data_IF_353422628619
#
_entry.id   IF_353422628619
#
_cell.length_a   1.000
_cell.length_b   1.000
_cell.length_c   1.000
_cell.angle_alpha   90.00
_cell.angle_beta   90.00
_cell.angle_gamma   90.00
#
_symmetry.space_group_name_H-M   'P 1'
#
loop_
_entity.id
_entity.type
_entity.pdbx_description
1 polymer ?
#
# COMPACT_ATOMS: atom_id res chain seq x y z
N UNK A 1 10.55 -10.15 4.35
CA UNK A 1 11.12 -11.24 5.16
C UNK A 1 12.35 -12.04 4.02
N UNK A 2 11.53 -11.77 2.82
CA UNK A 2 12.49 -13.06 1.96
C UNK A 2 12.90 -12.37 0.29
N UNK A 3 13.10 -10.60 0.77
CA UNK A 3 13.61 -9.82 -0.82
C UNK A 3 12.38 -10.05 -1.50
N UNK A 4 10.96 -10.96 -1.53
CA UNK A 4 9.91 -11.58 -2.65
C UNK A 4 9.66 -10.12 -2.94
N UNK A 5 8.70 -10.46 -4.10
CA UNK A 5 7.77 -9.36 -4.84
C UNK A 5 6.24 -9.42 -3.89
N UNK A 6 6.00 -7.84 -3.11
CA UNK A 6 4.84 -7.87 -2.81
C UNK A 6 3.65 -7.67 -3.99
N UNK A 7 2.29 -8.27 -3.97
CA UNK A 7 1.06 -7.42 -4.61
C UNK A 7 0.34 -6.68 -3.53
N UNK A 8 0.06 -5.52 -3.64
CA UNK A 8 -0.78 -4.62 -3.43
C UNK A 8 -2.57 -4.47 -4.29
N UNK A 9 -3.89 -4.92 -3.72
CA UNK A 9 -4.75 -5.14 -4.64
C UNK A 9 -4.62 -3.09 -5.27
N UNK A 10 -5.13 -2.90 -6.15
CA UNK A 10 -5.66 -1.85 -6.38
C UNK A 10 -6.87 -1.91 -7.73
N UNK A 11 -7.30 -0.50 -7.92
CA UNK A 11 -8.15 -0.08 -8.85
C UNK A 11 -7.25 0.42 -10.02
N UNK A 12 -8.17 0.02 -11.01
CA UNK A 12 -7.33 0.86 -12.57
C UNK A 12 -9.05 1.20 -13.34
N UNK A 13 -8.54 2.06 -13.87
CA UNK A 13 -9.39 2.78 -14.91
C UNK A 13 -8.89 3.91 -15.89
N UNK A 14 -9.14 4.18 -17.30
CA UNK A 14 -9.02 4.68 -17.88
C UNK A 14 -10.16 6.30 -17.60
N UNK A 15 -9.30 7.24 -17.60
CA UNK A 15 -9.81 8.54 -17.17
C UNK A 15 -9.49 9.14 -18.10
N UNK A 16 -10.64 9.69 -18.89
CA UNK A 16 -10.46 10.96 -19.99
C UNK A 16 -9.75 12.47 -19.45
N UNK A 17 -9.17 12.33 -18.43
CA UNK A 17 -8.85 13.88 -17.52
C UNK A 17 -7.40 13.63 -17.96
N UNK A 18 -6.99 12.69 -17.22
CA UNK A 18 -5.25 11.75 -16.73
C UNK A 18 -5.11 11.00 -17.47
N UNK A 19 -5.68 9.94 -18.48
CA UNK A 19 -5.18 9.13 -19.02
C UNK A 19 -5.55 7.82 -17.90
N UNK A 20 -4.99 6.90 -18.30
CA UNK A 20 -4.72 5.30 -17.69
C UNK A 20 -4.14 5.70 -15.85
N UNK A 21 -4.99 5.35 -15.53
CA UNK A 21 -4.29 5.62 -13.75
C UNK A 21 -5.08 4.57 -13.13
N UNK A 22 -4.76 4.52 -11.90
CA UNK A 22 -4.45 3.13 -10.58
C UNK A 22 -4.34 3.87 -9.20
N UNK A 23 -5.70 3.70 -8.63
CA UNK A 23 -5.04 3.34 -7.12
C UNK A 23 -4.46 1.99 -6.44
N UNK A 24 -3.84 2.83 -5.40
CA UNK A 24 -3.58 1.59 -3.94
C UNK A 24 -4.89 1.30 -3.19
N UNK A 25 -5.59 0.56 -2.90
CA UNK A 25 -5.99 0.20 -1.16
C UNK A 25 -5.88 -0.17 -0.61
N UNK A 26 -6.70 0.36 0.31
CA UNK A 26 -5.73 0.31 2.11
C UNK A 26 -6.87 -0.66 3.20
N UNK A 27 -6.40 -1.25 3.59
CA UNK A 27 -7.32 -1.51 5.04
C UNK A 27 -6.59 -0.54 5.86
N UNK A 28 -7.91 -1.39 7.37
CA UNK A 28 -6.96 -1.08 8.53
C UNK A 28 -5.87 -2.01 8.93
N UNK A 29 -5.26 -1.28 10.12
CA UNK A 29 -3.41 -1.76 10.23
C UNK A 29 -3.92 -2.46 11.16
N UNK A 30 -2.87 -3.96 10.74
CA UNK A 30 -2.47 -5.04 11.77
C UNK A 30 -1.64 -4.63 12.66
N UNK A 31 -1.36 -5.40 13.85
CA UNK A 31 -0.95 -5.04 14.88
C UNK A 31 1.09 -4.75 14.90
N UNK A 32 1.63 -5.38 13.84
CA UNK A 32 2.79 -4.71 13.34
C UNK A 32 2.67 -3.17 12.81
N UNK A 33 1.74 -2.68 12.19
CA UNK A 33 1.67 -1.60 11.36
C UNK A 33 0.85 -0.39 12.04
N UNK A 34 0.22 -0.96 12.90
CA UNK A 34 -1.18 0.20 13.86
C UNK A 34 0.15 1.04 14.56
N UNK A 35 1.26 0.34 15.15
CA UNK A 35 2.38 1.30 16.06
C UNK A 35 3.13 2.50 14.99
N UNK A 36 2.96 2.38 13.61
CA UNK A 36 3.51 3.39 12.70
C UNK A 36 1.94 3.78 11.78
N UNK A 37 1.42 3.37 11.46
CA UNK A 37 0.43 3.82 10.81
C UNK A 37 -1.11 3.22 11.15
N UNK A 38 -2.03 3.99 11.14
CA UNK A 38 -3.80 3.38 11.11
C UNK A 38 -4.19 2.53 10.05
N UNK A 39 -3.51 2.65 8.80
CA UNK A 39 -3.58 2.17 7.08
C UNK A 39 -2.94 1.54 7.08
N UNK A 40 -2.60 0.37 6.42
CA UNK A 40 -2.04 -0.43 5.70
C UNK A 40 -2.14 -0.78 3.83
N UNK A 41 -1.10 -1.06 3.27
CA UNK A 41 -1.81 -1.68 1.99
C UNK A 41 -2.72 -2.91 1.99
N UNK A 42 -3.21 -2.75 1.38
CA UNK A 42 -3.66 -4.26 0.81
C UNK A 42 -3.17 -5.39 0.32
N UNK A 43 -2.53 -6.18 1.14
CA UNK A 43 -1.22 -6.91 0.35
C UNK A 43 -1.95 -8.71 0.27
N UNK A 44 -1.84 -8.63 -1.15
CA UNK A 44 -2.83 -9.91 -2.20
C UNK A 44 -1.39 -10.97 -1.71
N UNK A 45 -1.86 -12.39 -0.97
CA UNK A 45 -0.99 -13.12 -1.64
C UNK A 45 -0.77 -13.92 -2.87
N UNK A 46 0.48 -14.95 -2.44
CA UNK A 46 0.27 -15.41 -4.13
C UNK A 46 -1.04 -16.06 -4.28
N UNK A 47 -1.40 -16.49 -2.90
CA UNK A 47 -3.09 -17.65 -3.38
C UNK A 47 -3.63 -17.15 -3.41
N UNK A 48 -4.12 -15.63 -2.92
CA UNK A 48 -5.14 -15.07 -2.94
C UNK A 48 -5.32 -14.10 -4.17
N UNK A 49 -4.84 -14.44 -5.48
CA UNK A 49 -4.39 -13.28 -6.72
C UNK A 49 -5.85 -13.44 -7.76
N UNK A 50 -6.44 -14.59 -7.46
CA UNK A 50 -7.30 -15.11 -8.30
C UNK A 50 -8.62 -14.70 -7.59
N UNK A 51 -8.85 -15.36 -6.84
CA UNK A 51 -9.29 -14.94 -5.92
C UNK A 51 -9.95 -13.14 -5.75
N UNK A 52 -8.83 -12.57 -5.74
CA UNK A 52 -8.94 -10.89 -5.76
C UNK A 52 -9.75 -10.45 -6.56
N UNK A 53 -8.84 -11.21 -7.92
CA UNK A 53 -9.39 -10.34 -9.79
C UNK A 53 -10.50 -10.88 -9.56
N UNK A 54 -11.45 -11.78 -9.12
CA UNK A 54 -12.64 -12.31 -9.28
C UNK A 54 -13.44 -11.77 -8.57
N UNK A 55 -13.41 -11.58 -7.26
CA UNK A 55 -14.10 -11.29 -6.18
C UNK A 55 -13.88 -10.10 -5.60
N UNK A 56 -12.67 -9.09 -5.57
CA UNK A 56 -12.26 -7.95 -4.72
C UNK A 56 -11.85 -8.22 -3.32
N UNK A 57 -11.91 -7.49 -2.36
CA UNK A 57 -11.64 -7.46 -1.11
C UNK A 57 -12.32 -7.84 -0.30
N UNK A 58 -13.62 -8.27 -0.50
CA UNK A 58 -14.98 -9.30 0.52
C UNK A 58 -14.13 -10.25 1.16
N UNK A 59 -12.82 -10.72 1.04
CA UNK A 59 -12.67 -11.86 1.62
C UNK A 59 -11.14 -11.91 2.25
N UNK A 60 -10.25 -10.36 1.94
CA UNK A 60 -9.06 -9.94 2.24
C UNK A 60 -9.28 -9.60 4.01
N UNK A 61 -8.31 -10.58 4.51
CA UNK A 61 -7.53 -9.86 6.08
C UNK A 61 -6.58 -9.74 6.18
N UNK A 62 -5.69 -8.61 7.05
CA UNK A 62 -4.68 -8.01 6.92
C UNK A 62 -3.52 -9.39 7.53
N UNK A 63 -2.77 -9.64 6.52
CA UNK A 63 -1.99 -11.23 7.09
C UNK A 63 -1.10 -10.69 8.14
N UNK A 64 -0.71 -11.47 9.51
CA UNK A 64 -0.09 -10.96 10.16
C UNK A 64 1.74 -11.44 9.95
N UNK A 65 1.66 -11.88 8.95
CA UNK A 65 3.02 -12.71 8.92
C UNK A 65 4.51 -12.45 7.66
N UNK A 66 3.82 -11.16 6.82
CA UNK A 66 4.52 -10.76 5.59
C UNK A 66 5.30 -9.85 5.64
N UNK A 67 5.07 -9.46 6.73
CA UNK A 67 5.95 -7.96 6.69
C UNK A 67 6.94 -8.20 7.83
N UNK A 68 8.11 -7.43 7.98
CA UNK A 68 9.25 -7.14 9.17
C UNK A 68 8.87 -5.62 9.07
N UNK A 69 9.48 -4.99 10.51
CA UNK A 69 9.71 -3.47 10.69
C UNK A 69 10.95 -3.37 10.99
N UNK A 70 12.16 -2.29 10.16
CA UNK A 70 13.54 -1.87 10.80
C UNK A 70 13.19 -0.44 10.65
N UNK A 71 14.37 -0.04 11.38
CA UNK A 71 14.56 1.18 11.65
C UNK A 71 15.56 1.36 10.58
N UNK A 72 15.58 2.77 9.42
CA UNK A 72 15.97 3.24 8.53
C UNK A 72 15.96 4.93 8.72
N UNK A 73 17.14 5.44 8.24
CA UNK A 73 17.79 6.34 8.86
C UNK A 73 16.46 7.21 8.22
N UNK A 74 16.32 8.80 8.42
CA UNK A 74 15.58 9.55 7.47
C UNK A 74 15.51 9.65 6.34
N UNK A 75 15.81 9.60 4.91
CA UNK A 75 16.61 9.89 3.76
C UNK A 75 16.07 11.60 3.18
N UNK A 76 14.72 11.94 4.01
CA UNK A 76 14.24 12.95 3.93
C UNK A 76 14.56 14.54 4.60
N UNK A 77 15.84 13.67 5.48
CA UNK A 77 16.40 14.98 7.15
C UNK A 77 17.27 15.92 6.31
N UNK A 78 18.21 15.55 4.90
CA UNK A 78 19.17 15.97 4.29
C UNK A 78 18.65 16.99 3.16
N UNK A 79 17.28 16.67 2.56
CA UNK A 79 16.98 17.57 1.13
C UNK A 79 15.71 18.97 1.83
N UNK A 80 16.62 19.77 1.50
CA UNK A 80 15.56 20.86 1.82
C UNK A 80 14.61 20.89 0.94
N UNK A 81 13.08 20.94 1.26
CA UNK A 81 12.57 20.99 -0.08
C UNK A 81 12.37 21.53 -1.20
N UNK A 82 12.60 21.73 -2.29
CA UNK A 82 12.61 23.32 -3.24
C UNK A 82 11.08 23.29 -3.86
N UNK A 83 10.19 22.83 -3.19
CA UNK A 83 8.91 22.85 -2.99
C UNK A 83 7.84 22.71 -1.78
N UNK A 84 7.04 24.10 -1.77
CA UNK A 84 6.41 23.99 -0.45
C UNK A 84 5.11 23.10 -1.57
N UNK A 85 4.94 21.99 -0.72
CA UNK A 85 3.42 21.64 -0.89
C UNK A 85 2.59 22.24 -0.42
N UNK A 86 1.99 23.29 -1.02
CA UNK A 86 0.32 23.58 -0.92
C UNK A 86 -0.84 22.42 -0.52
N UNK A 87 -1.49 22.77 0.75
CA UNK A 87 -2.03 21.30 1.36
C UNK A 87 -2.72 20.97 0.05
N UNK A 88 -2.71 19.42 -0.17
CA UNK A 88 -3.78 18.51 -0.44
C UNK A 88 -4.75 18.74 0.36
N UNK A 89 -5.63 19.56 -0.22
CA UNK A 89 -7.03 19.37 0.29
C UNK A 89 -7.08 20.68 1.62
#
# INVERSE_FOLDING_TARGET
PNHDYLWIGGLWEESSEVGPCFSMLTTEANSLVSPIHHRMPAIVTANDHEKFLLEGLKFFEPPPELLITERVANPLLGIKPSHIQDELF
#
